data_IF_806596758638
#
_entry.id   IF_806596758638
#
_cell.length_a   1.000
_cell.length_b   1.000
_cell.length_c   1.000
_cell.angle_alpha   90.00
_cell.angle_beta   90.00
_cell.angle_gamma   90.00
#
_symmetry.space_group_name_H-M   'P 1'
#
loop_
_entity.id
_entity.type
_entity.pdbx_description
1 polymer ?
#
# COMPACT_ATOMS: atom_id res chain seq x y z
N UNK A 1 -12.25 -36.22 -34.92
CA UNK A 1 -11.27 -36.44 -35.77
C UNK A 1 -10.19 -35.02 -35.44
N UNK A 2 -9.52 -35.16 -34.75
CA UNK A 2 -8.18 -35.00 -34.05
C UNK A 2 -6.89 -34.52 -35.14
N UNK A 3 -6.38 -33.58 -34.77
CA UNK A 3 -4.87 -34.04 -35.04
C UNK A 3 -4.52 -32.26 -33.92
N UNK A 4 -3.89 -32.66 -32.78
CA UNK A 4 -2.80 -31.81 -31.77
C UNK A 4 -1.78 -31.32 -32.38
N UNK A 5 -1.26 -30.51 -32.45
CA UNK A 5 0.12 -30.61 -32.57
C UNK A 5 0.71 -29.02 -32.05
N UNK A 6 0.65 -29.39 -30.10
CA UNK A 6 1.23 -28.04 -29.36
C UNK A 6 2.59 -28.72 -29.51
N UNK A 7 3.50 -28.04 -30.11
CA UNK A 7 4.98 -28.27 -29.96
C UNK A 7 5.20 -27.97 -28.40
N UNK A 8 5.18 -28.54 -27.40
CA UNK A 8 6.05 -28.52 -26.47
C UNK A 8 7.65 -28.68 -26.39
N UNK A 9 8.35 -27.42 -26.57
CA UNK A 9 9.73 -27.53 -26.37
C UNK A 9 10.22 -27.50 -25.07
N UNK A 10 9.80 -28.85 -24.67
CA UNK A 10 11.01 -29.50 -23.27
C UNK A 10 11.70 -28.90 -23.04
N UNK A 11 11.71 -27.58 -22.46
CA UNK A 11 13.49 -27.38 -21.82
C UNK A 11 13.46 -28.38 -20.56
N UNK A 12 13.97 -29.44 -20.59
CA UNK A 12 14.26 -29.99 -19.41
C UNK A 12 15.34 -30.12 -18.69
N UNK A 13 14.90 -29.14 -17.24
CA UNK A 13 16.58 -29.00 -16.67
C UNK A 13 15.79 -29.24 -15.23
N UNK A 14 16.52 -30.13 -14.59
CA UNK A 14 16.12 -31.07 -13.44
C UNK A 14 16.24 -30.43 -12.05
N UNK A 15 15.45 -30.28 -11.47
CA UNK A 15 15.33 -29.60 -10.99
C UNK A 15 15.26 -30.90 -9.01
N UNK A 16 15.92 -31.08 -8.28
CA UNK A 16 16.12 -32.57 -7.56
C UNK A 16 15.16 -32.10 -6.30
N UNK A 17 13.59 -32.76 -6.17
CA UNK A 17 13.09 -32.38 -4.97
C UNK A 17 13.40 -33.07 -3.42
N UNK A 18 13.91 -31.79 -2.52
CA UNK A 18 13.68 -32.31 -1.17
C UNK A 18 12.92 -31.01 -0.33
N UNK A 19 11.93 -31.82 0.56
CA UNK A 19 11.17 -31.23 1.26
C UNK A 19 11.70 -31.06 2.74
N UNK A 20 11.58 -29.92 3.25
CA UNK A 20 11.29 -29.87 4.72
C UNK A 20 11.22 -28.36 5.46
N UNK A 21 10.25 -27.59 5.23
CA UNK A 21 9.44 -27.01 6.50
C UNK A 21 10.46 -26.86 7.84
N UNK A 22 10.62 -24.79 7.93
CA UNK A 22 10.72 -24.61 8.70
C UNK A 22 9.55 -23.57 9.12
N UNK A 23 8.61 -23.26 9.67
CA UNK A 23 7.50 -22.15 9.99
C UNK A 23 8.40 -21.53 10.88
N UNK A 24 9.35 -20.55 10.36
CA UNK A 24 9.51 -19.55 11.39
C UNK A 24 9.10 -18.32 10.95
N UNK A 25 8.52 -17.19 11.93
CA UNK A 25 7.91 -16.10 11.61
C UNK A 25 8.66 -14.84 11.03
N UNK A 26 9.09 -15.01 9.48
CA UNK A 26 10.02 -13.94 8.59
C UNK A 26 9.07 -13.18 8.79
N UNK A 27 9.44 -11.76 8.39
CA UNK A 27 9.15 -10.35 8.10
C UNK A 27 8.44 -10.85 6.27
N UNK A 28 7.63 -10.18 5.90
CA UNK A 28 7.08 -10.40 4.50
C UNK A 28 8.49 -10.21 3.53
N UNK A 29 9.22 -8.41 4.07
CA UNK A 29 10.46 -8.89 2.99
C UNK A 29 10.91 -9.55 3.09
N UNK A 30 11.68 -9.80 4.34
CA UNK A 30 12.60 -11.53 4.13
C UNK A 30 12.00 -12.51 3.38
N UNK A 31 10.98 -12.51 3.64
CA UNK A 31 10.33 -13.95 2.18
C UNK A 31 10.73 -13.46 0.80
N UNK A 32 10.57 -12.01 0.82
CA UNK A 32 10.75 -11.93 -0.99
C UNK A 32 11.88 -11.89 -1.31
N UNK A 33 12.82 -11.31 -0.11
CA UNK A 33 14.50 -10.96 -0.96
C UNK A 33 15.15 -12.31 -0.74
N UNK A 34 14.36 -13.27 0.08
CA UNK A 34 14.77 -14.92 -0.01
C UNK A 34 14.36 -15.67 -1.42
N UNK A 35 13.43 -15.06 -2.06
CA UNK A 35 12.46 -15.42 -3.68
C UNK A 35 13.94 -14.67 -4.55
N UNK A 36 14.11 -13.39 -4.68
CA UNK A 36 14.49 -12.51 -5.54
C UNK A 36 15.77 -13.14 -5.40
N UNK A 37 16.63 -13.12 -4.52
CA UNK A 37 18.11 -14.31 -4.44
C UNK A 37 18.38 -15.33 -5.63
N UNK A 38 17.34 -15.95 -5.84
CA UNK A 38 17.20 -17.44 -6.78
C UNK A 38 17.18 -17.29 -7.89
N UNK A 39 16.40 -15.41 -8.52
CA UNK A 39 15.95 -14.98 -9.77
C UNK A 39 16.97 -14.26 -10.14
N UNK A 40 17.18 -13.86 -11.66
CA UNK A 40 18.33 -12.78 -11.99
C UNK A 40 17.52 -11.55 -11.68
N UNK A 41 18.25 -10.59 -11.57
CA UNK A 41 17.72 -9.20 -11.48
C UNK A 41 16.77 -8.48 -12.12
N UNK A 42 17.15 -8.87 -13.50
CA UNK A 42 16.27 -8.56 -14.60
C UNK A 42 14.92 -8.72 -14.95
N UNK A 43 14.76 -10.02 -14.07
CA UNK A 43 13.39 -11.13 -13.81
C UNK A 43 12.61 -10.53 -13.05
N UNK A 44 12.89 -9.24 -12.02
CA UNK A 44 12.18 -9.23 -11.00
C UNK A 44 11.04 -7.82 -11.82
N UNK A 45 10.27 -7.76 -11.28
CA UNK A 45 9.17 -6.34 -11.54
C UNK A 45 9.63 -5.51 -10.70
N UNK A 46 10.27 -4.07 -11.19
CA UNK A 46 10.50 -3.04 -10.48
C UNK A 46 9.12 -1.93 -10.83
N UNK A 47 8.58 -1.45 -9.55
CA UNK A 47 8.17 0.04 -9.84
C UNK A 47 8.47 1.07 -11.19
N UNK A 48 7.92 1.40 -11.97
CA UNK A 48 7.75 2.05 -13.06
C UNK A 48 8.66 1.51 -14.60
N UNK A 49 8.86 0.03 -14.33
CA UNK A 49 8.74 -0.84 -16.00
C UNK A 49 7.98 -0.73 -16.70
N UNK A 50 8.32 -0.45 -18.06
CA UNK A 50 7.64 0.21 -18.59
C UNK A 50 7.31 -1.21 -19.54
N UNK A 51 6.38 -1.37 -20.65
CA UNK A 51 6.52 -2.71 -21.70
C UNK A 51 6.03 -2.01 -22.59
N UNK A 52 6.52 -2.14 -23.82
CA UNK A 52 6.02 -1.61 -25.66
C UNK A 52 4.51 -2.04 -25.89
N UNK A 53 4.43 -3.32 -25.38
CA UNK A 53 3.33 -4.54 -25.68
C UNK A 53 2.74 -5.08 -24.62
N UNK A 54 1.61 -4.97 -24.14
CA UNK A 54 0.65 -6.17 -23.34
C UNK A 54 1.42 -7.63 -23.15
N UNK A 55 1.71 -8.43 -24.65
CA UNK A 55 2.38 -9.17 -24.77
C UNK A 55 3.43 -9.71 -24.21
N UNK A 56 4.73 -8.48 -24.13
CA UNK A 56 5.63 -8.25 -23.72
C UNK A 56 5.49 -7.85 -21.88
N UNK A 57 4.53 -7.66 -21.88
CA UNK A 57 4.30 -7.12 -20.20
C UNK A 57 3.62 -8.63 -19.91
N UNK A 58 3.01 -9.50 -20.27
CA UNK A 58 2.05 -10.71 -20.05
C UNK A 58 3.04 -12.19 -19.71
N UNK A 59 4.26 -12.36 -20.75
CA UNK A 59 5.32 -12.71 -20.94
C UNK A 59 6.02 -12.66 -19.57
N UNK A 60 6.47 -11.17 -19.28
CA UNK A 60 7.37 -10.68 -18.51
C UNK A 60 6.94 -11.50 -16.89
N UNK A 61 6.05 -11.27 -16.73
CA UNK A 61 5.03 -11.43 -15.37
C UNK A 61 4.89 -13.33 -15.64
N UNK A 62 4.58 -13.34 -16.53
CA UNK A 62 4.57 -14.85 -16.86
C UNK A 62 5.51 -15.75 -15.96
N UNK A 63 6.92 -15.55 -16.88
CA UNK A 63 8.44 -16.24 -16.30
C UNK A 63 8.36 -15.67 -14.93
N UNK A 64 8.28 -14.26 -14.14
CA UNK A 64 8.69 -14.08 -13.36
C UNK A 64 7.77 -15.20 -12.28
N UNK A 65 6.25 -15.60 -12.40
CA UNK A 65 5.36 -16.21 -11.84
C UNK A 65 5.93 -17.71 -12.15
N UNK A 66 6.38 -18.35 -12.86
CA UNK A 66 6.51 -19.73 -13.18
C UNK A 66 7.71 -20.15 -12.08
N UNK A 67 8.94 -18.59 -12.01
CA UNK A 67 10.32 -18.76 -11.12
C UNK A 67 10.06 -19.04 -10.06
N UNK A 68 8.76 -17.78 -9.67
CA UNK A 68 8.53 -17.90 -8.40
C UNK A 68 7.57 -18.79 -7.66
N UNK A 69 7.14 -19.79 -8.07
CA UNK A 69 6.30 -20.96 -8.03
C UNK A 69 5.36 -20.76 -6.93
N UNK A 70 4.52 -19.34 -7.05
CA UNK A 70 3.27 -19.51 -6.35
C UNK A 70 1.85 -18.79 -6.83
N UNK A 71 2.05 -18.45 -8.41
CA UNK A 71 1.12 -17.76 -9.03
C UNK A 71 0.77 -18.07 -9.85
N UNK A 72 -0.10 -18.06 -11.07
CA UNK A 72 -0.22 -18.13 -12.53
C UNK A 72 -1.13 -17.27 -13.07
N UNK A 73 -0.44 -16.51 -13.57
CA UNK A 73 -1.31 -15.65 -14.69
C UNK A 73 -2.25 -16.17 -15.80
N UNK A 74 -3.76 -15.77 -15.37
CA UNK A 74 -4.35 -16.49 -16.37
C UNK A 74 -5.17 -15.77 -17.66
N UNK A 75 -5.41 -14.57 -16.94
CA UNK A 75 -6.12 -13.43 -17.97
C UNK A 75 -5.56 -12.18 -17.95
N UNK A 76 -5.08 -10.97 -18.38
CA UNK A 76 -5.08 -9.92 -18.17
C UNK A 76 -5.86 -8.84 -19.09
N UNK A 77 -6.76 -8.29 -18.27
CA UNK A 77 -7.55 -7.46 -18.95
C UNK A 77 -7.04 -5.89 -18.45
N UNK A 78 -7.00 -4.91 -19.64
CA UNK A 78 -6.58 -3.91 -19.48
C UNK A 78 -7.53 -3.08 -19.45
N UNK A 79 -8.60 -3.57 -20.31
CA UNK A 79 -9.90 -2.88 -20.59
C UNK A 79 -10.51 -2.40 -19.43
N UNK A 80 -11.29 -1.52 -18.52
CA UNK A 80 -12.22 -1.06 -17.65
C UNK A 80 -13.50 -0.89 -18.53
N UNK A 81 -14.48 -0.89 -17.62
CA UNK A 81 -15.74 -0.51 -17.99
C UNK A 81 -16.33 1.08 -17.79
N UNK A 82 -15.05 1.80 -17.05
CA UNK A 82 -15.33 2.88 -17.04
C UNK A 82 -13.61 3.75 -16.60
N UNK A 83 -14.24 5.35 -16.82
CA UNK A 83 -12.67 5.95 -16.51
C UNK A 83 -12.07 5.53 -15.49
N UNK A 84 -11.10 5.53 -15.56
CA UNK A 84 -9.43 5.26 -14.09
C UNK A 84 -9.96 6.50 -13.97
N UNK A 85 -9.44 6.41 -12.27
CA UNK A 85 -9.53 7.91 -11.55
C UNK A 85 -8.12 8.92 -12.56
N UNK A 86 -8.84 9.89 -12.80
CA UNK A 86 -7.84 11.04 -13.35
C UNK A 86 -6.66 11.70 -12.06
N UNK A 87 -5.63 11.58 -12.58
CA UNK A 87 -4.62 12.09 -11.90
C UNK A 87 -4.78 12.63 -10.51
N UNK A 88 -5.44 13.95 -11.74
CA UNK A 88 -6.22 15.46 -10.72
C UNK A 88 -6.77 14.89 -9.08
N UNK A 89 -7.70 13.66 -9.44
CA UNK A 89 -8.27 13.11 -7.97
C UNK A 89 -7.42 12.04 -7.30
N UNK A 90 -6.20 11.80 -7.51
CA UNK A 90 -5.32 10.49 -7.30
C UNK A 90 -5.15 10.94 -5.36
N UNK A 91 -5.59 12.10 -4.98
CA UNK A 91 -5.09 12.15 -3.53
C UNK A 91 -6.61 12.01 -2.96
N UNK A 92 -7.46 11.99 -3.10
CA UNK A 92 -9.00 10.87 -2.58
C UNK A 92 -8.75 9.61 -2.45
N UNK A 93 -7.71 8.83 -2.90
CA UNK A 93 -7.51 7.44 -2.84
C UNK A 93 -7.00 7.32 -1.65
N UNK A 94 -7.22 6.12 -0.78
CA UNK A 94 -7.15 6.29 0.93
C UNK A 94 -5.80 5.60 0.67
N UNK A 95 -5.14 4.95 -0.57
CA UNK A 95 -3.49 4.73 -0.27
C UNK A 95 -2.56 5.88 -0.53
N UNK A 96 -3.08 6.87 -0.67
CA UNK A 96 -1.84 8.70 -1.11
C UNK A 96 -2.43 9.49 0.37
N UNK A 97 -3.51 9.59 0.77
CA UNK A 97 -4.17 9.90 1.98
C UNK A 97 -3.35 9.39 2.83
N UNK A 98 -1.91 10.57 3.15
CA UNK A 98 -0.92 10.01 4.00
C UNK A 98 -0.71 11.24 5.04
N UNK A 99 -1.06 11.16 6.03
CA UNK A 99 -0.25 12.07 7.16
C UNK A 99 0.99 12.56 7.36
N UNK A 100 1.98 13.46 6.94
CA UNK A 100 2.74 13.59 7.08
C UNK A 100 3.51 13.93 8.37
N UNK A 101 4.77 13.55 8.93
CA UNK A 101 5.35 14.45 10.30
C UNK A 101 5.07 15.93 10.72
N UNK A 102 5.60 16.14 9.13
CA UNK A 102 5.35 18.18 9.62
C UNK A 102 4.30 18.32 9.39
N UNK A 103 3.15 17.77 8.81
CA UNK A 103 1.64 18.35 8.75
C UNK A 103 1.01 18.06 9.87
N UNK A 104 1.22 16.68 10.63
CA UNK A 104 0.94 16.23 11.67
C UNK A 104 1.17 17.45 12.70
N UNK A 105 2.94 18.02 12.72
CA UNK A 105 2.98 19.03 13.59
C UNK A 105 2.00 20.26 13.55
N UNK A 106 2.23 20.98 12.44
CA UNK A 106 1.52 22.17 11.99
C UNK A 106 0.09 22.09 12.33
N UNK A 107 -0.72 20.79 12.26
CA UNK A 107 -2.19 20.51 12.78
C UNK A 107 -2.33 20.64 14.86
N UNK A 108 -1.16 20.45 15.15
CA UNK A 108 -1.10 20.29 16.56
C UNK A 108 -0.89 21.64 17.03
N UNK A 109 0.09 22.44 16.24
CA UNK A 109 0.42 24.08 16.20
C UNK A 109 -1.16 24.37 16.26
N UNK A 110 -1.64 24.48 15.20
CA UNK A 110 -2.87 24.87 14.83
C UNK A 110 -3.98 24.26 16.12
N UNK A 111 -3.99 23.26 16.70
CA UNK A 111 -5.09 23.10 17.64
C UNK A 111 -5.00 23.03 19.32
N UNK A 112 -3.81 23.36 19.42
CA UNK A 112 -2.94 24.22 20.77
C UNK A 112 -3.37 25.83 20.78
N UNK A 113 -3.38 26.21 18.93
CA UNK A 113 -3.85 27.79 19.24
C UNK A 113 -4.83 27.66 19.59
N UNK A 114 -6.06 26.88 19.35
CA UNK A 114 -7.45 26.79 18.88
C UNK A 114 -8.20 27.60 18.16
N UNK A 115 -7.13 27.03 16.89
CA UNK A 115 -7.57 27.12 15.58
C UNK A 115 -8.70 26.22 14.85
N UNK A 116 -9.64 26.59 14.99
CA UNK A 116 -11.26 25.64 14.13
C UNK A 116 -10.29 24.86 12.96
N UNK A 117 -10.43 23.09 13.11
CA UNK A 117 -10.42 22.25 12.28
C UNK A 117 -10.11 23.02 10.77
N UNK A 118 -11.62 23.20 10.33
CA UNK A 118 -12.27 23.74 9.09
C UNK A 118 -10.73 25.08 8.54
N UNK A 119 -10.55 25.99 9.29
CA UNK A 119 -10.24 27.39 9.00
C UNK A 119 -8.13 26.77 9.23
N UNK A 120 -7.72 25.95 10.01
CA UNK A 120 -6.71 25.44 9.97
C UNK A 120 -6.42 24.52 8.22
N UNK A 121 -7.42 23.41 7.94
CA UNK A 121 -6.98 22.80 6.77
C UNK A 121 -7.06 23.58 5.73
N UNK A 122 -7.98 25.21 5.75
CA UNK A 122 -8.04 26.23 4.53
C UNK A 122 -6.87 26.49 4.36
N UNK A 123 -6.10 27.00 5.95
CA UNK A 123 -4.77 27.79 5.46
C UNK A 123 -3.88 26.48 4.93
N UNK A 124 -3.80 25.50 4.91
CA UNK A 124 -2.83 24.90 4.92
C UNK A 124 -3.04 24.19 2.77
N UNK A 125 -4.43 23.98 2.97
CA UNK A 125 -4.49 24.02 1.58
C UNK A 125 -4.30 25.64 0.36
N UNK A 126 -4.51 26.44 1.21
CA UNK A 126 -4.16 28.23 0.72
C UNK A 126 -2.47 27.96 0.58
N UNK A 127 -1.69 27.81 1.23
CA UNK A 127 -0.12 27.50 1.17
C UNK A 127 0.22 26.65 0.41
N UNK A 128 -0.41 25.43 0.04
CA UNK A 128 -0.23 24.61 -1.28
C UNK A 128 -0.96 24.36 -2.48
N UNK A 129 -1.62 25.51 -2.68
CA UNK A 129 -2.23 26.02 -3.77
C UNK A 129 -3.60 25.42 -4.29
N UNK A 130 -3.96 24.62 -3.28
CA UNK A 130 -5.16 23.81 -3.36
C UNK A 130 -5.47 22.58 -2.14
N UNK A 131 -6.69 22.15 -2.58
CA UNK A 131 -6.78 20.82 -1.17
C UNK A 131 -5.93 19.65 -2.27
N UNK A 132 -5.93 19.33 -3.34
CA UNK A 132 -4.94 18.77 -4.02
C UNK A 132 -3.97 18.01 -4.03
N UNK A 133 -3.22 19.27 -3.30
CA UNK A 133 -1.77 19.61 -3.25
C UNK A 133 -1.41 18.86 -1.59
N UNK A 134 -2.22 18.97 -0.91
CA UNK A 134 -2.03 18.58 0.35
C UNK A 134 -1.28 16.91 0.83
N UNK A 135 -1.45 15.85 -0.09
CA UNK A 135 -1.33 14.91 0.30
C UNK A 135 -2.22 14.25 1.13
N UNK A 136 -3.28 14.96 1.64
CA UNK A 136 -4.26 14.18 2.75
C UNK A 136 -6.02 14.32 2.85
N UNK A 137 -6.84 14.05 3.06
CA UNK A 137 -8.37 14.18 2.97
C UNK A 137 -8.31 14.99 4.17
N UNK A 138 -9.93 15.91 4.17
CA UNK A 138 -10.18 16.51 5.32
C UNK A 138 -10.83 15.11 6.43
N UNK A 139 -10.92 14.17 6.07
CA UNK A 139 -11.26 12.51 7.11
C UNK A 139 -10.07 12.34 7.59
N UNK A 140 -8.42 12.69 6.93
CA UNK A 140 -7.67 11.94 7.45
C UNK A 140 -6.96 13.25 8.56
N UNK A 141 -7.31 14.21 8.45
CA UNK A 141 -7.34 15.15 9.66
C UNK A 141 -8.18 15.07 11.08
N UNK A 142 -9.67 15.03 10.51
CA UNK A 142 -10.35 14.59 11.61
C UNK A 142 -9.88 13.58 12.43
N UNK A 143 -9.79 12.24 11.33
CA UNK A 143 -9.34 10.93 12.24
C UNK A 143 -8.37 11.22 13.26
N UNK A 144 -7.38 12.05 12.27
CA UNK A 144 -6.06 12.11 13.42
C UNK A 144 -6.20 13.17 14.47
N UNK A 145 -6.94 13.83 14.86
CA UNK A 145 -7.50 14.62 16.05
C UNK A 145 -8.37 13.83 17.02
N UNK A 146 -9.25 13.23 16.64
CA UNK A 146 -10.03 12.21 17.21
C UNK A 146 -9.02 10.81 17.87
N UNK A 147 -8.76 10.68 16.93
CA UNK A 147 -7.55 9.37 17.81
C UNK A 147 -6.78 10.26 18.84
N UNK A 148 -5.92 11.32 18.04
CA UNK A 148 -5.09 12.26 19.37
C UNK A 148 -5.74 12.30 20.86
N UNK A 149 -6.84 12.87 20.38
CA UNK A 149 -7.91 13.19 21.81
C UNK A 149 -8.17 11.58 22.47
N UNK A 150 -8.40 10.92 21.73
CA UNK A 150 -8.91 9.61 22.31
C UNK A 150 -7.97 8.85 23.34
N UNK A 151 -6.92 9.38 22.74
CA UNK A 151 -5.40 8.21 23.55
C UNK A 151 -5.13 9.52 24.46
N UNK A 152 -5.12 10.64 24.44
CA UNK A 152 -4.86 11.66 25.68
C UNK A 152 -5.65 11.69 27.02
N UNK A 153 -7.46 10.82 26.87
CA UNK A 153 -8.12 10.94 27.48
C UNK A 153 -7.93 9.62 28.08
N UNK A 154 -7.49 8.27 27.03
CA UNK A 154 -7.44 7.15 27.69
C UNK A 154 -6.33 7.15 28.77
N UNK A 155 -5.41 7.90 28.74
CA UNK A 155 -4.17 8.18 29.53
C UNK A 155 -4.34 9.13 30.60
N UNK A 156 -5.18 9.82 30.55
CA UNK A 156 -5.55 10.88 31.45
C UNK A 156 -6.81 10.80 32.54
N UNK A 157 -7.93 10.30 31.78
CA UNK A 157 -9.44 10.18 32.28
C UNK A 157 -9.90 9.12 33.29
N UNK A 158 -8.98 7.34 32.92
CA UNK A 158 -9.67 6.60 33.40
C UNK A 158 -9.40 6.17 34.81
N UNK A 159 -8.00 7.10 35.34
CA UNK A 159 -7.79 6.88 36.87
C UNK A 159 -8.87 8.11 37.29
N UNK A 160 -8.71 8.97 37.09
CA UNK A 160 -9.70 9.64 38.06
C UNK A 160 -11.03 9.69 38.19
N UNK A 161 -11.39 9.13 36.85
CA UNK A 161 -12.90 8.54 37.36
C UNK A 161 -13.01 6.91 37.97
N UNK A 162 -12.52 6.36 38.27
CA UNK A 162 -12.21 5.39 38.42
C UNK A 162 -11.68 5.54 40.28
N UNK A 163 -10.74 6.33 40.04
CA UNK A 163 -10.80 6.88 41.93
C UNK A 163 -11.92 7.27 42.42
N UNK A 164 -13.11 8.00 41.46
CA UNK A 164 -13.93 8.17 42.23
C UNK A 164 -14.97 7.43 42.79
N UNK A 165 -15.05 6.88 41.55
CA UNK A 165 -16.16 5.22 41.51
C UNK A 165 -15.36 4.43 42.57
N UNK A 166 -14.29 4.00 43.26
CA UNK A 166 -13.60 3.52 44.40
C UNK A 166 -13.80 3.78 45.59
N UNK A 167 -13.57 5.57 45.67
CA UNK A 167 -14.15 6.47 46.93
C UNK A 167 -14.92 6.80 46.97
N UNK A 168 -16.21 6.10 46.54
CA UNK A 168 -17.58 5.86 47.53
C UNK A 168 -18.04 4.31 47.64
#
# INVERSE_FOLDING_TARGET
MDNDSCVGKDINMSLEDEDKKDEGNINGQEKIEAIHSKILDEMIPKVGMKFESEDEAYNFYSAYAYKTGKYRITDFIAQHTHVTSTPSKSHLHRSQGKLTFIQAAEIDLADSSGIAPKASLELMAKRVGGYENLGFVRDDYKNYLKTKRTIQMKVGETCGVLEYLQSM
#
